data_IF_474342818321
#
_entry.id   IF_474342818321
#
_cell.length_a   1.000
_cell.length_b   1.000
_cell.length_c   1.000
_cell.angle_alpha   90.00
_cell.angle_beta   90.00
_cell.angle_gamma   90.00
#
_symmetry.space_group_name_H-M   'P 1'
#
loop_
_entity.id
_entity.type
_entity.pdbx_description
1 polymer ?
#
# COMPACT_ATOMS: atom_id res chain seq x y z
N UNK A 1 14.63 3.29 3.64
CA UNK A 1 14.16 4.22 3.50
C UNK A 1 12.68 3.50 2.63
N UNK A 2 12.14 2.64 2.60
CA UNK A 2 11.83 2.29 1.55
C UNK A 2 10.27 2.02 1.18
N UNK A 3 9.81 1.20 2.32
CA UNK A 3 8.14 0.63 2.77
C UNK A 3 7.26 1.53 4.27
N UNK A 4 8.11 2.69 4.95
CA UNK A 4 7.48 3.40 5.63
C UNK A 4 6.31 3.91 5.36
N UNK A 5 6.21 4.19 4.42
CA UNK A 5 4.84 4.82 3.46
C UNK A 5 3.22 3.78 3.64
N UNK A 6 3.75 2.66 3.61
CA UNK A 6 2.81 1.38 3.67
C UNK A 6 2.33 1.16 5.36
N UNK A 7 3.40 1.75 6.18
CA UNK A 7 2.92 1.84 7.68
C UNK A 7 1.59 3.12 7.86
N UNK A 8 1.70 3.84 6.93
CA UNK A 8 0.85 5.01 7.07
C UNK A 8 -0.79 4.97 6.61
N UNK A 9 -0.48 3.64 5.42
CA UNK A 9 -1.86 3.38 5.06
C UNK A 9 -2.59 2.57 5.84
N UNK A 10 -3.62 3.18 6.70
CA UNK A 10 -4.44 2.36 8.34
C UNK A 10 -4.77 0.97 7.61
N UNK A 11 -5.04 1.67 6.16
CA UNK A 11 -5.69 -0.43 5.96
C UNK A 11 -4.42 -1.31 6.18
N UNK A 12 -3.53 -1.16 5.46
CA UNK A 12 -2.72 -2.20 5.48
C UNK A 12 -2.15 -2.11 6.67
N UNK A 13 -1.48 -1.28 7.59
CA UNK A 13 -1.20 -1.37 9.04
C UNK A 13 -2.01 -2.25 10.05
N UNK A 14 -2.92 -2.54 9.86
CA UNK A 14 -4.05 -3.82 10.77
C UNK A 14 -4.87 -4.61 9.56
N UNK A 15 -4.04 -5.25 8.81
CA UNK A 15 -4.43 -6.53 7.95
C UNK A 15 -4.52 -7.58 9.02
N UNK A 16 -5.33 -7.93 9.92
CA UNK A 16 -5.42 -8.95 11.07
C UNK A 16 -6.10 -9.79 10.35
N UNK A 17 -6.47 -9.73 9.17
CA UNK A 17 -8.03 -10.74 8.70
C UNK A 17 -7.31 -11.36 7.16
N UNK A 18 -6.41 -12.87 7.14
CA UNK A 18 -7.67 -13.37 6.57
C UNK A 18 -7.55 -13.94 4.83
N UNK A 19 -6.97 -12.80 4.67
CA UNK A 19 -6.76 -12.58 2.86
C UNK A 19 -5.76 -11.86 2.34
N UNK A 20 -4.20 -12.46 1.69
CA UNK A 20 -3.14 -11.72 1.43
C UNK A 20 -3.73 -11.47 0.29
N UNK A 21 -4.14 -11.87 -0.63
CA UNK A 21 -4.89 -11.08 -1.66
C UNK A 21 -5.54 -9.50 -1.49
N UNK A 22 -6.29 -9.53 -0.80
CA UNK A 22 -6.45 -7.55 -0.94
C UNK A 22 -5.10 -6.75 0.19
N UNK A 23 -4.52 -7.03 0.74
CA UNK A 23 -3.36 -6.69 0.88
C UNK A 23 -1.81 -5.91 -0.18
N UNK A 24 -1.65 -7.08 -0.72
CA UNK A 24 -1.42 -7.51 -2.10
C UNK A 24 -1.85 -6.02 -3.10
N UNK A 25 -3.37 -6.13 -3.12
CA UNK A 25 -4.34 -5.02 -4.35
C UNK A 25 -3.88 -3.90 -3.94
N UNK A 26 -4.31 -3.43 -2.36
CA UNK A 26 -3.91 -2.07 -1.82
C UNK A 26 -2.21 -1.69 -1.95
N UNK A 27 -1.19 -2.70 -1.86
CA UNK A 27 0.35 -2.07 -2.01
C UNK A 27 0.32 -2.17 -3.95
N UNK A 28 -0.46 -2.31 -4.73
CA UNK A 28 -0.25 -2.39 -5.94
C UNK A 28 -0.96 -0.96 -6.27
N UNK A 29 -1.83 -0.29 -5.42
CA UNK A 29 -2.66 0.75 -5.94
C UNK A 29 -1.95 1.78 -5.41
N UNK A 30 -1.20 1.42 -4.00
CA UNK A 30 -0.37 2.73 -3.01
C UNK A 30 1.04 3.08 -4.09
N UNK A 31 1.67 1.81 -4.48
CA UNK A 31 2.64 2.19 -5.53
C UNK A 31 2.14 3.27 -6.88
N UNK A 32 0.95 2.19 -7.62
CA UNK A 32 0.36 3.34 -8.65
C UNK A 32 0.11 5.02 -8.66
N UNK A 33 -0.26 5.47 -7.45
CA UNK A 33 -0.08 6.37 -6.51
C UNK A 33 1.29 7.09 -6.39
N UNK A 34 1.96 6.53 -5.95
CA UNK A 34 3.20 7.43 -6.27
C UNK A 34 3.56 7.13 -7.40
N UNK A 35 3.52 6.69 -8.44
CA UNK A 35 4.01 6.43 -9.27
C UNK A 35 3.44 8.02 -10.33
N UNK A 36 2.24 7.69 -10.11
CA UNK A 36 2.00 9.19 -10.84
C UNK A 36 1.54 10.09 -10.14
N UNK A 37 2.24 10.56 -9.17
CA UNK A 37 2.79 11.33 -8.48
C UNK A 37 4.44 11.99 -8.87
N UNK A 38 4.81 11.07 -9.20
CA UNK A 38 6.10 11.33 -9.07
C UNK A 38 6.34 11.26 -10.79
N UNK A 39 5.34 11.28 -11.97
CA UNK A 39 4.98 11.40 -13.46
C UNK A 39 4.43 12.83 -13.70
N UNK A 40 3.84 13.55 -12.99
CA UNK A 40 3.23 14.77 -12.59
C UNK A 40 4.46 15.98 -12.59
#
# INVERSE_FOLDING_TARGET
RSYGWLHWCRRLNVDYERLPESSEALIYIAMTRVMLRRLA
#
